data_IF_471560357227
#
_entry.id   IF_471560357227
#
_cell.length_a   1.000
_cell.length_b   1.000
_cell.length_c   1.000
_cell.angle_alpha   90.00
_cell.angle_beta   90.00
_cell.angle_gamma   90.00
#
_symmetry.space_group_name_H-M   'P 1'
#
loop_
_entity.id
_entity.type
_entity.pdbx_description
1 polymer ?
#
# COMPACT_ATOMS: atom_id res chain seq x y z
N UNK A 1 -11.76 -14.09 6.85
CA UNK A 1 -10.76 -14.26 5.85
C UNK A 1 -10.37 -15.68 5.77
N UNK A 2 -9.90 -15.75 4.70
CA UNK A 2 -9.33 -17.00 4.34
C UNK A 2 -7.31 -16.86 4.87
N UNK A 3 -6.82 -17.45 5.49
CA UNK A 3 -5.67 -17.21 6.03
C UNK A 3 -4.38 -16.86 4.73
N UNK A 4 -4.30 -16.75 4.19
CA UNK A 4 -3.09 -16.20 3.08
C UNK A 4 -1.91 -16.65 3.74
N UNK A 5 -0.99 -17.40 2.95
CA UNK A 5 0.52 -17.86 3.26
C UNK A 5 1.16 -16.98 2.94
N UNK A 6 1.94 -16.30 4.05
CA UNK A 6 2.63 -15.40 3.58
C UNK A 6 3.47 -15.49 2.75
N UNK A 7 4.70 -17.12 2.56
CA UNK A 7 5.04 -17.88 1.17
C UNK A 7 4.36 -17.43 0.47
N UNK A 8 3.55 -18.33 -0.55
CA UNK A 8 2.73 -17.43 -1.35
C UNK A 8 2.92 -15.71 -1.94
N UNK A 9 2.07 -15.04 -0.98
CA UNK A 9 2.56 -13.64 -1.13
C UNK A 9 3.61 -13.00 -1.72
N UNK A 10 4.96 -13.22 -0.97
CA UNK A 10 5.90 -13.75 -1.32
C UNK A 10 6.80 -14.05 -2.51
N UNK A 11 6.31 -14.90 -2.86
CA UNK A 11 6.29 -15.57 -4.35
C UNK A 11 5.73 -14.93 -4.99
N UNK A 12 4.67 -14.46 -5.25
CA UNK A 12 3.47 -13.88 -6.05
C UNK A 12 4.78 -12.29 -6.48
N UNK A 13 5.01 -11.54 -4.96
CA UNK A 13 5.95 -10.64 -5.29
C UNK A 13 6.62 -10.62 -5.79
N UNK A 14 7.79 -11.63 -6.44
CA UNK A 14 8.87 -11.70 -7.17
C UNK A 14 8.59 -12.07 -8.28
N UNK A 15 7.40 -12.19 -8.83
CA UNK A 15 7.10 -12.94 -10.25
C UNK A 15 6.18 -11.59 -10.83
N UNK A 16 5.96 -10.52 -10.29
CA UNK A 16 6.04 -9.23 -10.70
C UNK A 16 6.47 -8.57 -11.44
N UNK A 17 6.31 -7.90 -12.63
CA UNK A 17 6.92 -6.89 -13.40
C UNK A 17 7.51 -5.41 -12.65
N UNK A 18 8.13 -5.25 -12.76
CA UNK A 18 8.76 -3.91 -12.41
C UNK A 18 7.63 -2.68 -12.72
N UNK A 19 7.01 -2.53 -13.72
CA UNK A 19 5.87 -1.50 -13.84
C UNK A 19 4.93 -1.67 -12.17
N UNK A 20 4.65 -3.22 -12.77
CA UNK A 20 3.61 -3.18 -11.75
C UNK A 20 4.22 -3.00 -9.91
N UNK A 21 4.91 -3.43 -10.36
CA UNK A 21 6.31 -2.70 -8.59
C UNK A 21 6.21 -1.50 -7.89
N UNK A 22 6.22 -0.57 -9.47
CA UNK A 22 6.62 0.68 -8.96
C UNK A 22 5.41 1.45 -9.37
N UNK A 23 4.17 0.66 -9.66
CA UNK A 23 2.74 0.99 -9.41
C UNK A 23 2.24 1.15 -8.31
N UNK A 24 2.70 0.09 -7.13
CA UNK A 24 2.30 -0.56 -5.98
C UNK A 24 3.39 0.83 -4.76
N UNK A 25 4.55 0.64 -5.26
CA UNK A 25 5.29 1.29 -4.19
C UNK A 25 5.78 2.79 -4.17
N UNK A 26 6.05 3.64 -5.64
CA UNK A 26 5.80 4.96 -6.42
C UNK A 26 7.52 4.67 -6.39
N UNK A 27 8.22 3.48 -6.56
CA UNK A 27 9.90 3.04 -6.41
C UNK A 27 9.77 2.77 -7.65
N UNK A 28 11.29 3.20 -8.82
CA UNK A 28 11.70 2.69 -9.91
C UNK A 28 12.76 1.73 -10.11
N UNK A 29 13.02 1.60 -8.36
CA UNK A 29 14.30 1.12 -8.35
C UNK A 29 13.66 -0.36 -8.10
N UNK A 30 14.78 -1.86 -8.24
CA UNK A 30 13.83 -3.01 -7.71
C UNK A 30 14.37 -3.39 -6.92
N UNK A 31 15.72 -2.91 -6.84
CA UNK A 31 16.24 -3.56 -4.94
C UNK A 31 15.75 -2.87 -3.88
N UNK A 32 15.15 -1.33 -3.97
CA UNK A 32 14.77 -0.53 -3.48
C UNK A 32 12.82 -0.98 -2.98
N UNK A 33 12.32 -1.33 -4.29
CA UNK A 33 11.11 -2.05 -3.91
C UNK A 33 10.94 -3.10 -3.16
N UNK A 34 11.91 -3.87 -3.56
CA UNK A 34 11.73 -5.61 -2.98
C UNK A 34 12.10 -4.97 -1.28
N UNK A 35 13.19 -4.41 -1.29
CA UNK A 35 13.48 -3.53 0.47
C UNK A 35 12.16 -3.16 1.06
N UNK A 36 11.36 -2.32 0.69
CA UNK A 36 10.43 -1.68 0.68
C UNK A 36 8.97 -2.95 1.22
N UNK A 37 9.23 -3.51 -0.07
CA UNK A 37 8.19 -4.78 0.29
C UNK A 37 8.94 -5.83 1.45
N UNK A 38 9.95 -5.97 2.15
CA UNK A 38 10.00 -7.01 3.28
C UNK A 38 9.72 -5.95 4.43
N UNK A 39 9.85 -4.37 4.74
CA UNK A 39 9.40 -3.77 5.86
C UNK A 39 8.15 -3.39 5.85
N UNK A 40 7.08 -3.74 4.74
CA UNK A 40 5.30 -3.93 5.26
C UNK A 40 5.13 -4.92 6.07
N UNK A 41 4.15 -4.69 6.95
CA UNK A 41 3.61 -5.89 7.65
C UNK A 41 2.85 -7.09 6.77
N UNK A 42 2.96 -8.13 7.52
CA UNK A 42 1.97 -9.26 6.79
C UNK A 42 0.75 -8.91 6.38
N UNK A 43 0.00 -8.57 6.94
CA UNK A 43 -1.22 -7.79 7.12
C UNK A 43 -1.13 -7.05 5.86
N UNK A 44 -0.47 -5.97 5.55
CA UNK A 44 -0.41 -5.30 4.23
C UNK A 44 0.04 -5.96 3.15
N UNK A 45 0.93 -6.66 3.32
CA UNK A 45 1.17 -7.57 2.10
C UNK A 45 0.05 -8.41 1.51
N UNK A 46 -0.63 -9.02 2.52
CA UNK A 46 -1.72 -9.86 1.93
C UNK A 46 -2.64 -9.24 1.49
N UNK A 47 -3.35 -7.60 1.92
CA UNK A 47 -4.02 -6.95 1.40
C UNK A 47 -4.18 -6.73 0.08
N UNK A 48 -2.61 -6.04 -0.01
CA UNK A 48 -2.46 -5.78 -1.70
C UNK A 48 -2.21 -6.84 -2.37
N UNK A 49 -2.06 -8.24 -2.12
CA UNK A 49 -2.19 -9.48 -3.09
C UNK A 49 -3.69 -9.70 -3.03
N UNK A 50 -4.75 -9.37 -1.81
CA UNK A 50 -6.04 -10.22 -2.10
C UNK A 50 -6.90 -9.25 -3.20
N UNK A 51 -6.74 -7.88 -3.15
CA UNK A 51 -7.07 -6.84 -4.04
C UNK A 51 -6.47 -7.16 -5.19
N UNK A 52 -5.37 -7.07 -5.73
CA UNK A 52 -4.60 -7.49 -6.65
C UNK A 52 -4.94 -8.73 -7.40
N UNK A 53 -5.26 -9.71 -6.58
CA UNK A 53 -6.21 -11.36 -7.48
C UNK A 53 -7.18 -10.64 -7.70
N UNK A 54 -8.10 -9.97 -6.97
CA UNK A 54 -9.58 -9.36 -7.18
C UNK A 54 -9.58 -8.88 -8.57
N UNK A 55 -8.70 -7.77 -8.43
CA UNK A 55 -8.80 -6.69 -9.75
C UNK A 55 -8.58 -7.89 -11.17
N UNK A 56 -7.43 -8.59 -11.14
CA UNK A 56 -7.32 -9.68 -12.04
C UNK A 56 -8.35 -10.56 -12.06
N UNK A 57 -9.52 -10.39 -11.49
CA UNK A 57 -10.68 -11.69 -11.48
C UNK A 57 -10.43 -12.97 -10.80
N UNK A 58 -9.09 -13.22 -10.38
CA UNK A 58 -8.57 -14.80 -9.71
C UNK A 58 -9.31 -14.92 -8.57
N UNK A 59 -9.87 -14.11 -7.89
CA UNK A 59 -10.90 -14.22 -6.91
C UNK A 59 -12.30 -13.07 -7.09
N UNK A 60 -13.33 -13.86 -6.67
CA UNK A 60 -14.38 -13.07 -6.42
C UNK A 60 -14.55 -12.30 -5.14
N UNK A 61 -14.29 -10.91 -4.67
CA UNK A 61 -14.76 -9.92 -3.92
C UNK A 61 -15.91 -9.01 -4.47
N UNK A 62 -16.81 -8.67 -3.44
CA UNK A 62 -17.47 -7.77 -4.31
C UNK A 62 -17.07 -6.72 -3.83
N UNK A 63 -17.46 -5.58 -5.35
CA UNK A 63 -16.94 -4.07 -4.76
C UNK A 63 -16.60 -3.19 -4.49
N UNK A 64 -17.48 -3.33 -2.55
CA UNK A 64 -17.52 -2.56 -1.57
C UNK A 64 -16.43 -2.95 -0.99
N UNK A 65 -16.10 -4.31 -0.93
CA UNK A 65 -15.35 -4.65 -0.05
C UNK A 65 -13.58 -4.44 -0.98
N UNK A 66 -13.58 -4.78 -2.22
CA UNK A 66 -12.76 -4.32 -3.36
C UNK A 66 -12.21 -2.70 -2.80
N UNK A 67 -13.12 -2.44 -2.60
CA UNK A 67 -12.98 -0.39 -2.42
C UNK A 67 -12.12 -0.37 -1.15
N UNK A 68 -13.12 -0.90 -0.25
CA UNK A 68 -12.39 -0.95 1.22
C UNK A 68 -11.32 -1.25 1.36
N UNK A 69 -10.79 -2.65 0.78
CA UNK A 69 -9.24 -2.71 0.54
C UNK A 69 -8.28 -1.93 0.20
N UNK A 70 -8.88 -1.50 -0.93
CA UNK A 70 -7.72 -0.78 -1.84
C UNK A 70 -7.88 1.10 -0.89
N UNK A 71 -8.98 1.39 -0.31
CA UNK A 71 -8.78 2.67 0.53
C UNK A 71 -7.68 2.00 1.90
N UNK A 72 -7.84 1.26 2.36
CA UNK A 72 -7.26 0.29 3.24
C UNK A 72 -5.19 0.25 2.79
N UNK A 73 -5.07 0.11 1.73
CA UNK A 73 -3.74 -0.18 1.12
C UNK A 73 -3.40 0.91 1.02
N UNK A 74 -4.49 2.19 0.44
CA UNK A 74 -3.61 3.53 -0.06
C UNK A 74 -3.40 4.34 1.05
N UNK A 75 -4.34 4.20 2.33
CA UNK A 75 -3.65 4.41 3.30
C UNK A 75 -2.45 4.15 4.10
N UNK A 76 -1.83 2.77 4.11
CA UNK A 76 -0.72 2.55 4.67
C UNK A 76 0.43 2.76 3.90
N UNK A 77 0.33 2.55 2.64
CA UNK A 77 1.11 3.18 1.50
C UNK A 77 1.38 4.93 2.24
N UNK A 78 0.25 5.67 1.75
CA UNK A 78 0.34 7.07 2.14
C UNK A 78 1.30 7.05 3.88
N UNK A 79 0.60 6.41 4.56
CA UNK A 79 1.67 6.69 5.95
C UNK A 79 3.16 6.23 6.06
N UNK A 80 3.64 5.52 5.27
CA UNK A 80 5.11 4.77 4.88
C UNK A 80 5.59 5.78 3.94
N UNK A 81 5.07 6.49 3.09
CA UNK A 81 5.38 7.44 2.52
C UNK A 81 6.00 8.66 2.72
N UNK A 82 4.68 9.11 3.86
CA UNK A 82 4.71 10.24 4.42
C UNK A 82 6.36 10.13 5.92
N UNK A 83 6.00 9.43 6.14
CA UNK A 83 7.23 8.79 7.31
C UNK A 83 8.77 8.57 6.58
N UNK A 84 8.99 8.31 5.51
CA UNK A 84 10.04 8.40 4.10
C UNK A 84 10.53 9.84 3.82
N UNK A 85 9.33 10.58 3.62
CA UNK A 85 9.06 11.88 3.17
C UNK A 85 9.93 13.25 4.40
N UNK A 86 9.38 12.67 5.72
CA UNK A 86 9.88 13.64 6.92
C UNK A 86 10.85 12.74 7.88
N UNK A 87 11.18 11.51 7.77
CA UNK A 87 11.84 11.07 8.36
C UNK A 87 12.09 10.87 10.04
N UNK A 88 10.91 11.17 10.46
CA UNK A 88 10.22 10.95 11.79
C UNK A 88 9.16 10.30 11.76
N UNK A 89 8.65 9.50 13.03
CA UNK A 89 7.60 8.26 13.25
C UNK A 89 5.89 9.16 12.53
N UNK A 90 5.34 8.58 12.63
CA UNK A 90 3.43 8.85 12.78
C UNK A 90 3.23 9.02 14.23
N UNK A 91 3.72 8.54 15.00
CA UNK A 91 3.26 9.39 16.71
C UNK A 91 3.99 10.48 16.36
N UNK A 92 5.00 11.01 15.99
CA UNK A 92 5.71 12.46 16.16
C UNK A 92 4.53 13.82 15.16
N UNK A 93 3.77 13.01 14.50
CA UNK A 93 3.01 13.67 13.74
C UNK A 93 1.97 13.66 13.90
N UNK A 94 1.61 12.93 14.83
CA UNK A 94 -0.28 13.30 15.05
C UNK A 94 -0.15 13.75 16.78
N UNK A 95 -1.24 14.00 16.93
CA UNK A 95 -1.84 14.18 18.22
C UNK A 95 -2.46 13.24 19.18
N UNK A 96 -2.38 13.06 20.60
CA UNK A 96 -3.23 12.22 21.57
C UNK A 96 -4.25 11.56 20.73
N UNK A 97 -4.98 12.07 19.77
CA UNK A 97 -5.99 11.25 19.76
C UNK A 97 -5.79 10.37 17.95
N UNK A 98 -4.31 10.65 17.57
CA UNK A 98 -4.34 10.16 16.69
C UNK A 98 -4.38 10.81 14.93
N UNK A 99 -4.80 12.21 15.49
CA UNK A 99 -5.05 12.90 14.28
C UNK A 99 -3.55 13.75 13.62
N UNK A 100 -3.51 13.81 12.48
CA UNK A 100 -2.13 14.61 12.15
C UNK A 100 -2.44 15.73 12.04
N UNK A 101 -1.39 16.89 12.87
CA UNK A 101 -0.98 18.26 12.59
C UNK A 101 -1.46 18.65 11.11
N UNK A 102 -1.84 19.81 10.80
CA UNK A 102 -2.20 20.40 9.43
C UNK A 102 -1.33 20.41 8.88
N UNK A 103 -0.01 20.50 8.80
CA UNK A 103 0.69 20.22 7.87
C UNK A 103 1.16 18.65 7.49
N UNK A 104 1.16 17.80 8.28
CA UNK A 104 1.23 16.87 7.72
C UNK A 104 0.17 16.21 7.16
N UNK A 105 -1.18 16.47 7.24
CA UNK A 105 -2.73 16.22 6.98
C UNK A 105 -2.94 16.41 5.63
N UNK A 106 -2.40 17.97 5.54
CA UNK A 106 -2.13 17.83 3.74
C UNK A 106 -1.46 17.60 3.16
N UNK A 107 0.03 16.94 3.59
CA UNK A 107 0.51 16.37 2.98
C UNK A 107 0.36 14.76 2.48
N UNK A 108 -0.57 14.22 3.98
CA UNK A 108 -0.96 12.81 3.56
C UNK A 108 -2.13 12.82 2.55
N UNK A 109 -3.11 13.87 2.77
CA UNK A 109 -3.83 13.86 1.62
C UNK A 109 -3.66 13.77 0.57
N UNK A 110 -2.19 14.72 0.15
CA UNK A 110 -1.92 14.19 -1.30
C UNK A 110 -1.40 13.33 -1.74
N UNK A 111 -0.58 12.42 -0.62
CA UNK A 111 0.05 11.46 -0.80
C UNK A 111 -1.23 10.41 -0.91
N UNK A 112 -2.49 10.46 -0.41
CA UNK A 112 -3.25 9.18 -0.71
C UNK A 112 -3.88 9.78 -1.92
N UNK A 113 -4.56 10.55 -2.63
CA UNK A 113 -5.51 10.90 -3.63
C UNK A 113 -3.88 10.39 -5.16
N UNK A 114 -2.41 11.01 -5.28
CA UNK A 114 -1.49 10.17 -5.47
C UNK A 114 -1.59 8.44 -5.67
N UNK A 115 -2.16 8.09 -4.80
CA UNK A 115 -1.23 6.90 -4.58
C UNK A 115 -2.55 5.80 -4.89
N UNK A 116 -3.66 6.28 -4.66
CA UNK A 116 -5.11 5.65 -5.56
C UNK A 116 -5.10 6.01 -6.99
N UNK A 117 -5.24 7.17 -7.34
CA UNK A 117 -4.95 7.34 -8.94
C UNK A 117 -3.51 6.76 -9.35
N UNK A 118 -2.60 6.55 -8.83
CA UNK A 118 -1.86 5.40 -9.35
C UNK A 118 -1.94 3.29 -9.52
N UNK A 119 -2.98 3.42 -8.16
CA UNK A 119 -3.63 2.33 -8.16
C UNK A 119 -4.52 1.66 -9.46
N UNK A 120 -5.37 2.95 -9.25
CA UNK A 120 -6.59 2.34 -10.41
C UNK A 120 -5.85 2.67 -11.95
N UNK A 121 -4.86 2.65 -12.03
CA UNK A 121 -4.36 2.85 -12.78
C UNK A 121 -3.83 0.87 -13.60
N UNK A 122 -3.81 0.64 -12.34
CA UNK A 122 -3.43 -0.99 -12.40
C UNK A 122 -4.43 -1.93 -12.91
N UNK A 123 -4.20 -2.29 -14.22
CA UNK A 123 -5.71 -3.20 -14.86
C UNK A 123 -5.51 -4.89 -14.66
#
# INVERSE_FOLDING_TARGET
>A
MENIRIATVNEWWKTLTMDVKSLITGIYDEDEADIFWKHLFVSDKQNIYQWRQAEAGNTDLCEDYKHSLLMEIVCELADIALVSEYGIPLDDMTDEDGSFYEEYQDRFNNLYDEIEDRLSTIK
#
